data_IF_544506875387
#
_entry.id   IF_544506875387
#
_cell.length_a   1.000
_cell.length_b   1.000
_cell.length_c   1.000
_cell.angle_alpha   90.00
_cell.angle_beta   90.00
_cell.angle_gamma   90.00
#
_symmetry.space_group_name_H-M   'P 1'
#
loop_
_entity.id
_entity.type
_entity.pdbx_description
1 polymer ?
#
# COMPACT_ATOMS: atom_id res chain seq x y z
N UNK A 1 42.54 -37.89 -8.77
CA UNK A 1 41.49 -37.80 -10.06
C UNK A 1 40.69 -38.61 -9.13
N UNK A 2 39.44 -37.98 -8.42
CA UNK A 2 38.04 -38.74 -8.25
C UNK A 2 37.58 -37.32 -7.28
N UNK A 3 36.01 -37.52 -7.82
CA UNK A 3 35.26 -36.57 -8.71
C UNK A 3 34.21 -36.18 -7.33
N UNK A 4 33.98 -34.94 -7.69
CA UNK A 4 32.83 -34.22 -6.73
C UNK A 4 31.87 -34.67 -6.94
N UNK A 5 30.65 -35.00 -6.03
CA UNK A 5 29.26 -35.13 -6.25
C UNK A 5 28.68 -34.42 -5.25
N UNK A 6 27.99 -32.65 -5.68
CA UNK A 6 27.42 -31.93 -5.05
C UNK A 6 26.09 -32.20 -5.12
N UNK A 7 25.30 -32.26 -4.14
CA UNK A 7 24.27 -32.67 -3.74
C UNK A 7 23.50 -31.17 -3.65
N UNK A 8 22.74 -31.06 -4.90
CA UNK A 8 22.14 -30.13 -5.32
C UNK A 8 20.37 -30.16 -4.57
N UNK A 9 20.54 -29.55 -3.43
CA UNK A 9 19.08 -29.90 -2.61
C UNK A 9 18.28 -28.93 -3.77
N UNK A 10 17.04 -29.79 -4.42
CA UNK A 10 15.77 -29.89 -4.79
C UNK A 10 15.10 -28.83 -4.22
N UNK A 11 14.50 -27.13 -4.26
CA UNK A 11 14.28 -26.33 -3.53
C UNK A 11 12.81 -26.65 -4.62
N UNK A 12 11.86 -27.22 -3.77
CA UNK A 12 10.25 -27.82 -4.06
C UNK A 12 9.80 -26.31 -4.13
N UNK A 13 9.64 -26.07 -5.19
CA UNK A 13 8.65 -24.73 -5.37
C UNK A 13 7.41 -24.37 -5.22
N UNK A 14 7.06 -23.68 -4.00
CA UNK A 14 6.02 -23.22 -3.53
C UNK A 14 4.71 -23.62 -4.65
N UNK A 15 3.45 -24.21 -4.44
CA UNK A 15 2.99 -24.06 -5.20
C UNK A 15 2.02 -22.79 -5.52
N UNK A 16 2.04 -22.31 -7.02
CA UNK A 16 1.41 -20.77 -7.00
C UNK A 16 0.20 -20.76 -6.97
N UNK A 17 0.19 -20.13 -6.15
CA UNK A 17 -1.36 -19.25 -4.99
C UNK A 17 -2.03 -18.98 -6.24
N UNK A 18 -3.38 -19.54 -6.90
CA UNK A 18 -4.18 -19.33 -7.86
C UNK A 18 -5.04 -17.70 -7.49
N UNK A 19 -4.14 -17.02 -8.63
CA UNK A 19 -4.79 -15.52 -9.27
C UNK A 19 -6.10 -15.33 -8.39
N UNK A 20 -6.52 -14.84 -7.55
CA UNK A 20 -8.08 -14.23 -7.32
C UNK A 20 -9.15 -13.28 -8.31
N UNK A 21 -9.17 -13.65 -9.21
CA UNK A 21 -9.93 -12.44 -9.78
C UNK A 21 -10.29 -11.62 -8.67
N UNK A 22 -10.23 -10.50 -9.05
CA UNK A 22 -10.88 -9.08 -7.77
C UNK A 22 -11.88 -8.79 -9.20
N UNK A 23 -13.38 -9.25 -8.14
CA UNK A 23 -14.69 -8.31 -9.71
C UNK A 23 -15.74 -8.01 -8.26
N UNK A 24 -15.72 -8.24 -7.12
CA UNK A 24 -16.28 -7.52 -5.87
C UNK A 24 -15.35 -7.22 -4.81
N UNK A 25 -15.59 -6.47 -3.84
CA UNK A 25 -15.06 -5.38 -2.89
C UNK A 25 -14.52 -6.87 -2.35
N UNK A 26 -14.88 -7.82 -1.58
CA UNK A 26 -14.69 -8.84 -0.64
C UNK A 26 -13.73 -9.99 -1.53
N UNK A 27 -13.68 -10.00 -2.54
CA UNK A 27 -12.55 -10.49 -3.22
C UNK A 27 -11.11 -9.30 -3.57
N UNK A 28 -11.49 -8.41 -3.66
CA UNK A 28 -10.41 -7.33 -3.21
C UNK A 28 -9.85 -7.20 -1.83
N UNK A 29 -10.67 -7.46 -1.24
CA UNK A 29 -9.71 -7.28 0.51
C UNK A 29 -9.33 -8.56 0.71
N UNK A 30 -9.70 -10.08 -0.12
CA UNK A 30 -8.88 -11.23 0.26
C UNK A 30 -7.55 -11.30 -0.69
N UNK A 31 -7.83 -10.49 -2.33
CA UNK A 31 -6.72 -10.17 -2.90
C UNK A 31 -5.87 -9.71 -1.67
N UNK A 32 -5.76 -8.66 -1.35
CA UNK A 32 -4.84 -7.53 -0.16
C UNK A 32 -4.58 -8.02 0.69
N UNK A 33 -5.41 -8.78 1.78
CA UNK A 33 -5.19 -10.00 2.93
C UNK A 33 -4.20 -11.15 2.73
N UNK A 34 -4.17 -11.58 1.48
CA UNK A 34 -2.96 -12.47 1.19
C UNK A 34 -1.91 -12.13 0.62
N UNK A 35 -1.58 -10.72 0.73
CA UNK A 35 0.30 -10.39 0.73
C UNK A 35 0.65 -10.07 2.11
N UNK A 36 2.21 -10.11 1.88
CA UNK A 36 2.79 -9.86 3.20
C UNK A 36 2.22 -9.04 4.04
N UNK A 37 1.94 -8.95 5.12
CA UNK A 37 1.28 -8.16 6.13
C UNK A 37 2.31 -7.82 7.09
N UNK A 38 3.33 -7.34 7.42
CA UNK A 38 3.91 -7.05 8.42
C UNK A 38 3.55 -6.30 9.77
N UNK A 39 2.43 -5.37 9.58
CA UNK A 39 1.60 -4.91 10.52
C UNK A 39 1.10 -6.08 11.62
N UNK A 40 0.50 -7.69 11.02
CA UNK A 40 0.02 -8.90 11.46
C UNK A 40 1.19 -9.79 12.21
N UNK A 41 2.09 -9.50 11.55
CA UNK A 41 3.61 -10.75 11.94
C UNK A 41 3.95 -10.05 13.58
N UNK A 42 4.26 -10.80 14.60
CA UNK A 42 5.08 -11.24 15.64
C UNK A 42 6.67 -10.71 15.72
N UNK A 43 7.12 -11.26 14.67
CA UNK A 43 8.25 -10.96 14.22
C UNK A 43 8.62 -10.32 12.52
N UNK A 44 9.22 -9.15 13.20
CA UNK A 44 9.35 -8.66 11.75
C UNK A 44 11.30 -8.56 11.75
N UNK A 45 12.27 -9.27 10.66
CA UNK A 45 13.35 -9.05 11.05
C UNK A 45 13.91 -7.83 10.28
N UNK A 46 14.85 -7.17 11.31
CA UNK A 46 15.15 -5.50 10.74
C UNK A 46 16.58 -5.68 9.77
N UNK A 47 16.45 -6.12 8.66
CA UNK A 47 17.52 -6.15 7.91
C UNK A 47 17.05 -5.74 6.47
N UNK A 48 17.80 -4.91 5.44
CA UNK A 48 17.72 -4.63 4.57
C UNK A 48 16.61 -5.04 3.51
N UNK A 49 16.79 -6.24 3.35
CA UNK A 49 15.63 -7.01 2.74
C UNK A 49 14.19 -6.81 2.91
N UNK A 50 13.80 -6.70 4.70
CA UNK A 50 12.46 -6.39 4.45
C UNK A 50 12.31 -5.03 4.46
N UNK A 51 13.12 -4.05 4.76
CA UNK A 51 13.47 -2.54 4.61
C UNK A 51 13.90 -1.86 3.36
N UNK A 52 13.47 -2.48 2.44
CA UNK A 52 13.89 -1.39 1.01
C UNK A 52 12.68 -0.82 0.51
N UNK A 53 12.98 0.20 -0.02
CA UNK A 53 11.81 0.74 -0.92
C UNK A 53 11.80 0.56 -2.92
N UNK A 54 12.96 -0.29 -3.27
CA UNK A 54 12.54 -0.38 -4.32
C UNK A 54 11.32 -1.43 -4.53
N UNK A 55 10.78 -2.31 -3.92
CA UNK A 55 9.11 -2.55 -4.30
C UNK A 55 8.31 -1.65 -4.22
N UNK A 56 8.52 -0.34 -3.69
CA UNK A 56 7.05 0.66 -3.90
C UNK A 56 7.38 1.41 -4.96
N UNK A 57 8.95 1.73 -5.08
CA UNK A 57 9.32 2.78 -6.60
C UNK A 57 9.01 1.81 -7.70
N UNK A 58 8.95 0.53 -7.59
CA UNK A 58 8.41 -0.36 -8.96
C UNK A 58 7.29 -0.18 -9.18
N UNK A 59 6.49 -0.19 -8.03
CA UNK A 59 5.25 -0.05 -7.90
C UNK A 59 4.40 1.43 -8.53
N UNK A 60 5.22 2.62 -7.70
CA UNK A 60 4.84 3.58 -8.24
C UNK A 60 4.94 3.90 -9.73
N UNK A 61 6.04 3.02 -10.25
CA UNK A 61 6.43 3.31 -11.46
C UNK A 61 5.55 3.02 -12.26
N UNK A 62 5.15 1.82 -11.93
CA UNK A 62 4.24 1.54 -13.17
C UNK A 62 2.56 2.04 -12.85
N UNK A 63 2.22 2.49 -12.38
CA UNK A 63 1.47 3.82 -11.84
C UNK A 63 1.48 4.86 -11.80
N UNK A 64 2.57 5.39 -12.83
CA UNK A 64 2.85 6.40 -13.54
C UNK A 64 3.33 7.72 -12.76
N UNK A 65 3.63 7.22 -11.59
CA UNK A 65 4.18 8.46 -10.42
C UNK A 65 3.69 9.09 -10.01
N UNK A 66 2.19 8.65 -9.21
CA UNK A 66 1.28 9.67 -8.75
C UNK A 66 1.51 10.52 -7.94
N UNK A 67 2.70 10.18 -6.83
CA UNK A 67 3.45 10.45 -5.56
C UNK A 67 3.90 12.12 -6.44
N UNK A 68 4.76 12.00 -7.50
CA UNK A 68 5.42 13.13 -7.89
C UNK A 68 4.29 14.84 -8.39
N UNK A 69 3.18 14.56 -8.30
CA UNK A 69 2.32 15.09 -8.76
C UNK A 69 1.47 15.40 -7.71
N UNK A 70 1.52 15.24 -6.06
CA UNK A 70 0.84 15.72 -5.17
C UNK A 70 1.73 16.12 -4.34
N UNK A 71 1.61 17.58 -3.80
CA UNK A 71 1.97 18.04 -2.69
C UNK A 71 1.45 17.34 -1.30
N UNK A 72 2.41 17.59 -0.33
CA UNK A 72 2.03 16.22 0.75
C UNK A 72 2.89 17.08 1.58
N UNK A 73 2.12 16.99 2.43
CA UNK A 73 2.57 17.08 4.49
C UNK A 73 3.20 15.44 4.55
N UNK A 74 4.28 15.20 5.23
CA UNK A 74 4.37 14.16 5.53
C UNK A 74 4.84 14.09 7.48
N UNK A 75 4.01 12.76 7.90
CA UNK A 75 3.73 12.89 9.32
C UNK A 75 4.67 11.95 10.07
N UNK A 76 5.76 11.99 10.76
CA UNK A 76 6.60 10.91 11.18
C UNK A 76 6.42 10.96 12.56
N UNK A 77 6.45 10.36 13.83
CA UNK A 77 6.40 10.14 15.30
C UNK A 77 6.10 8.80 16.15
N UNK A 78 6.68 8.33 17.09
CA UNK A 78 5.92 7.55 17.95
C UNK A 78 4.74 7.43 18.93
N UNK A 79 4.55 8.93 18.91
CA UNK A 79 3.15 8.95 19.12
C UNK A 79 2.30 10.32 18.34
N UNK A 80 0.70 10.09 18.43
CA UNK A 80 0.44 11.35 17.90
C UNK A 80 -0.11 11.72 16.36
N UNK A 81 0.64 10.95 15.71
CA UNK A 81 0.77 10.84 14.17
C UNK A 81 -0.57 10.82 13.81
N UNK A 82 -1.48 9.69 13.84
CA UNK A 82 -2.87 9.80 13.71
C UNK A 82 -3.62 10.87 14.01
N UNK A 83 -3.65 11.61 15.07
CA UNK A 83 -4.34 12.70 15.60
C UNK A 83 -3.63 14.09 15.41
N UNK A 84 -2.31 14.31 14.93
CA UNK A 84 -2.19 15.22 14.25
C UNK A 84 -2.47 15.20 12.82
N UNK A 85 -2.67 14.04 11.73
CA UNK A 85 -2.55 14.25 10.35
C UNK A 85 -3.95 14.03 10.73
N UNK A 86 -4.83 13.50 11.23
CA UNK A 86 -6.58 14.17 11.45
C UNK A 86 -6.68 15.46 11.05
N UNK A 87 -6.06 16.23 12.32
CA UNK A 87 -6.49 17.98 13.19
C UNK A 87 -5.73 18.71 11.68
N UNK A 88 -4.76 18.00 11.33
CA UNK A 88 -4.55 19.28 9.89
C UNK A 88 -5.26 18.78 8.94
N UNK A 89 -5.22 17.78 8.67
CA UNK A 89 -6.56 18.03 7.26
C UNK A 89 -7.72 18.21 7.78
N UNK A 90 -8.47 18.47 8.41
CA UNK A 90 -9.82 18.92 9.52
C UNK A 90 -9.30 20.51 9.05
N UNK A 91 -8.42 20.87 9.44
CA UNK A 91 -8.34 22.41 9.43
C UNK A 91 -7.98 23.03 8.05
N UNK A 92 -7.14 22.26 7.05
CA UNK A 92 -6.95 22.31 5.87
C UNK A 92 -7.77 22.30 5.08
N UNK A 93 -8.91 21.72 5.15
CA UNK A 93 -10.46 21.37 4.60
C UNK A 93 -10.80 22.68 5.18
N UNK A 94 -11.25 22.72 5.86
CA UNK A 94 -11.77 24.35 6.85
C UNK A 94 -11.22 25.67 5.98
N UNK A 95 -10.10 25.72 5.56
CA UNK A 95 -9.68 26.31 4.95
C UNK A 95 -10.05 26.55 3.34
N UNK A 96 -11.17 26.05 3.07
CA UNK A 96 -11.09 25.19 1.54
C UNK A 96 -10.35 24.49 0.52
N UNK A 97 -9.70 23.85 0.95
CA UNK A 97 -8.82 22.70 0.33
C UNK A 97 -9.40 21.27 -0.29
N UNK A 98 -9.29 20.91 -0.75
CA UNK A 98 -9.69 19.55 -1.34
C UNK A 98 -8.56 18.76 -0.60
N UNK A 99 -8.52 18.37 0.36
CA UNK A 99 -7.34 17.02 1.18
C UNK A 99 -7.81 15.73 1.16
N UNK A 100 -6.81 14.77 1.12
CA UNK A 100 -6.40 13.73 1.03
C UNK A 100 -5.80 13.40 2.42
N UNK A 101 -6.39 12.79 2.86
CA UNK A 101 -5.48 11.96 4.27
C UNK A 101 -5.31 10.54 3.81
N UNK A 102 -4.37 10.20 4.34
CA UNK A 102 -3.70 8.58 4.67
C UNK A 102 -3.19 8.09 5.94
N UNK A 103 -3.77 7.40 6.51
CA UNK A 103 -3.35 7.03 8.04
C UNK A 103 -3.85 5.56 8.30
N UNK A 104 -2.67 5.37 9.15
CA UNK A 104 -2.30 3.83 9.83
C UNK A 104 -2.28 3.27 11.02
N UNK A 105 -2.81 2.21 11.69
CA UNK A 105 -3.76 1.27 11.61
C UNK A 105 -5.12 1.81 10.88
N UNK A 106 -6.11 1.01 10.73
CA UNK A 106 -7.42 0.89 10.78
C UNK A 106 -8.15 0.63 12.05
N UNK A 107 -8.77 1.14 12.56
CA UNK A 107 -10.07 0.52 13.56
C UNK A 107 -10.66 -0.91 13.36
N UNK A 108 -11.83 -0.19 12.43
CA UNK A 108 -12.71 -0.96 11.90
C UNK A 108 -12.62 -1.41 10.25
N UNK A 109 -12.49 -0.58 9.74
CA UNK A 109 -13.08 -0.82 7.97
C UNK A 109 -11.49 -0.21 7.41
N UNK A 110 -11.00 -0.71 6.38
CA UNK A 110 -9.67 -0.64 5.62
C UNK A 110 -9.58 0.52 5.28
N UNK A 111 -11.07 1.03 4.73
CA UNK A 111 -11.63 2.41 3.84
C UNK A 111 -10.92 3.46 5.08
N UNK A 112 -11.12 3.12 6.16
CA UNK A 112 -10.68 4.47 7.15
C UNK A 112 -9.07 5.26 6.83
N UNK A 113 -8.08 4.65 6.59
CA UNK A 113 -6.79 4.83 6.00
C UNK A 113 -7.07 5.68 5.07
N UNK A 114 -7.81 5.78 3.88
CA UNK A 114 -7.85 6.92 2.85
C UNK A 114 -9.32 7.52 2.90
N UNK A 115 -9.05 8.80 3.22
CA UNK A 115 -10.23 9.52 3.21
C UNK A 115 -10.12 11.26 2.48
N UNK A 116 -11.18 11.55 1.50
CA UNK A 116 -10.91 12.78 1.00
C UNK A 116 -12.27 13.74 1.85
N UNK A 117 -11.38 14.89 1.92
CA UNK A 117 -12.67 15.97 2.70
C UNK A 117 -13.08 15.18 3.78
N UNK A 118 -12.55 14.26 4.78
CA UNK A 118 -13.23 13.78 5.84
C UNK A 118 -13.67 12.47 5.81
N UNK A 119 -14.44 12.18 3.98
CA UNK A 119 -14.72 11.13 3.93
C UNK A 119 -14.10 10.07 3.21
N UNK A 120 -14.39 8.31 3.47
CA UNK A 120 -13.81 7.35 3.75
C UNK A 120 -13.75 7.09 2.17
N UNK A 121 -12.74 6.16 1.10
CA UNK A 121 -13.14 6.23 0.07
C UNK A 121 -14.03 5.07 0.03
N UNK A 122 -14.70 4.83 -1.53
CA UNK A 122 -16.28 4.32 -1.66
C UNK A 122 -15.42 2.63 -1.78
N UNK A 123 -16.10 1.85 -1.19
CA UNK A 123 -15.68 0.23 -1.62
C UNK A 123 -15.54 0.03 -3.21
N UNK A 124 -16.46 0.53 -3.94
CA UNK A 124 -16.38 0.42 -5.58
C UNK A 124 -15.08 1.08 -5.90
N UNK A 125 -14.34 2.78 -5.84
CA UNK A 125 -13.50 3.29 -6.06
C UNK A 125 -12.33 2.46 -5.32
N UNK A 126 -12.03 1.78 -4.45
CA UNK A 126 -11.07 0.59 -3.72
C UNK A 126 -10.92 -0.77 -4.49
N UNK A 127 -12.15 -1.02 -4.75
CA UNK A 127 -12.21 -2.02 -6.08
C UNK A 127 -11.58 -1.43 -6.92
N UNK A 128 -12.31 -0.73 -7.75
CA UNK A 128 -11.54 -0.59 -8.88
C UNK A 128 -9.87 -0.29 -8.81
N UNK A 129 -9.42 0.27 -8.02
CA UNK A 129 -7.86 0.78 -7.64
C UNK A 129 -7.33 -0.53 -7.90
N UNK A 130 -7.79 -1.52 -7.00
CA UNK A 130 -6.98 -2.80 -6.55
C UNK A 130 -7.22 -3.66 -8.13
N UNK A 131 -8.09 -3.77 -8.76
CA UNK A 131 -8.59 -4.35 -9.89
C UNK A 131 -7.42 -3.51 -11.09
N UNK A 132 -6.75 -2.61 -10.76
CA UNK A 132 -6.47 -1.75 -12.26
C UNK A 132 -4.73 -2.09 -11.38
N UNK A 133 -4.54 -2.02 -9.95
CA UNK A 133 -3.09 -2.25 -9.78
C UNK A 133 -2.70 -4.27 -9.44
N UNK A 134 -3.39 -4.94 -9.15
CA UNK A 134 -3.65 -6.42 -9.65
C UNK A 134 -2.45 -6.95 -10.83
N UNK A 135 -2.58 -6.47 -11.87
CA UNK A 135 -1.71 -7.10 -13.34
C UNK A 135 -0.32 -6.48 -12.91
N UNK A 136 -0.35 -4.94 -12.34
CA UNK A 136 1.07 -4.69 -12.33
C UNK A 136 2.25 -5.27 -11.67
N UNK A 137 1.56 -5.36 -10.31
CA UNK A 137 1.82 -6.73 -9.13
C UNK A 137 2.27 -7.96 -10.04
N UNK A 138 1.22 -8.85 -10.36
CA UNK A 138 1.58 -9.92 -10.84
C UNK A 138 2.79 -9.83 -11.85
N UNK A 139 3.01 -8.80 -12.70
CA UNK A 139 3.90 -8.51 -13.33
C UNK A 139 5.44 -8.23 -13.25
N UNK A 140 5.32 -8.11 -11.94
CA UNK A 140 6.52 -7.54 -11.06
C UNK A 140 7.65 -9.16 -10.89
N UNK A 141 9.10 -8.93 -10.89
CA UNK A 141 9.72 -10.10 -10.66
C UNK A 141 9.62 -10.61 -9.34
N UNK A 142 10.43 -11.53 -8.68
CA UNK A 142 10.18 -12.54 -7.37
C UNK A 142 9.82 -11.45 -5.94
N UNK A 143 10.08 -10.71 -5.52
CA UNK A 143 9.90 -9.71 -4.96
C UNK A 143 8.36 -9.06 -4.99
N UNK A 144 7.08 -9.62 -4.53
CA UNK A 144 5.80 -8.45 -4.70
C UNK A 144 6.14 -7.51 -3.17
N UNK A 145 5.44 -6.35 -3.80
CA UNK A 145 4.77 -5.77 -2.40
C UNK A 145 4.00 -5.88 -1.33
N UNK A 146 4.41 -5.17 -0.52
CA UNK A 146 3.56 -5.90 0.66
C UNK A 146 2.21 -5.53 0.91
N UNK A 147 1.49 -5.86 1.79
CA UNK A 147 -0.09 -4.76 2.14
C UNK A 147 0.28 -3.57 2.41
N UNK A 148 1.18 -2.76 2.72
CA UNK A 148 1.29 -1.72 3.51
C UNK A 148 2.07 -0.82 2.12
N UNK A 149 2.81 -1.28 1.25
CA UNK A 149 3.49 -0.77 0.21
C UNK A 149 2.09 -0.49 -0.83
N UNK A 150 1.08 -1.37 -1.28
CA UNK A 150 0.08 -1.42 -1.95
C UNK A 150 -0.78 -0.50 -1.30
N UNK A 151 -1.22 -0.79 -0.43
CA UNK A 151 -2.41 0.54 0.24
C UNK A 151 -1.95 1.85 0.31
N UNK A 152 -0.46 2.22 0.43
CA UNK A 152 0.09 3.23 0.56
C UNK A 152 -0.05 3.69 -1.29
N UNK A 153 0.61 2.74 -2.26
CA UNK A 153 0.14 3.39 -3.12
C UNK A 153 -1.24 3.77 -3.88
N UNK A 154 -2.36 2.89 -3.86
CA UNK A 154 -3.22 2.82 -3.59
C UNK A 154 -3.71 4.05 -3.20
N UNK A 155 -3.25 4.66 -2.16
CA UNK A 155 -3.87 6.07 -1.75
C UNK A 155 -3.26 7.34 -2.28
N UNK A 156 -1.94 7.51 -2.76
CA UNK A 156 -1.16 7.97 -3.81
C UNK A 156 -1.80 8.04 -4.80
N UNK A 157 -2.61 7.00 -5.62
CA UNK A 157 -2.98 6.96 -6.74
C UNK A 157 -4.40 7.76 -6.80
N UNK A 158 -5.41 7.23 -5.54
CA UNK A 158 -6.45 8.02 -5.50
C UNK A 158 -6.58 9.31 -5.59
N UNK A 159 -5.47 9.79 -4.26
CA UNK A 159 -5.50 11.14 -3.95
C UNK A 159 -4.89 12.34 -5.66
N UNK A 160 -3.94 11.33 -6.53
CA UNK A 160 -3.70 12.11 -7.77
C UNK A 160 -5.22 12.06 -8.70
N UNK A 161 -5.73 11.06 -8.62
CA UNK A 161 -6.98 10.53 -9.69
C UNK A 161 -8.22 11.61 -9.23
N UNK A 162 -8.53 11.86 -7.74
CA UNK A 162 -9.21 12.56 -7.63
C UNK A 162 -8.78 13.95 -7.54
N UNK A 163 -7.23 14.36 -7.56
CA UNK A 163 -6.78 15.37 -7.95
C UNK A 163 -6.91 16.52 -6.37
N UNK A 164 -6.51 15.98 -5.17
CA UNK A 164 -6.36 16.76 -4.08
C UNK A 164 -5.56 18.24 -4.53
N UNK A 165 -5.88 18.79 -3.76
CA UNK A 165 -4.40 20.03 -3.42
C UNK A 165 -3.73 19.96 -2.65
N UNK A 166 -3.82 19.20 -1.67
CA UNK A 166 -2.78 18.91 -0.66
C UNK A 166 -3.03 16.77 0.00
N UNK A 167 -2.43 16.76 0.39
CA UNK A 167 -2.34 15.30 0.98
C UNK A 167 -1.79 14.84 2.40
N UNK A 168 -2.40 14.53 3.36
CA UNK A 168 -1.54 14.63 4.84
C UNK A 168 -0.77 13.09 4.58
N UNK A 169 -0.31 12.69 5.33
CA UNK A 169 0.68 11.41 4.50
C UNK A 169 1.34 11.02 6.52
N UNK A 170 0.48 9.78 7.09
CA UNK A 170 1.14 9.17 8.09
C UNK A 170 2.39 7.96 7.87
N UNK A 171 3.19 8.41 8.67
CA UNK A 171 4.29 7.53 8.36
C UNK A 171 3.58 5.78 8.79
N UNK A 172 3.71 4.67 8.39
CA UNK A 172 3.46 3.72 8.81
C UNK A 172 4.23 3.41 9.95
#
# INVERSE_FOLDING_TARGET
MVTSTSSKACRKANPRKKTVKVRTYDSALRYLSNQTNYEQMRRVKYNADTFDLDRMRTLLKKLGNPHKDILAVHIAGTKGKGSTATMLAAMLGACGHKVGLYTSPHICDLRERIRINGTMITQSALTKLIVKIQPLIEAMPDTKPTFFEIFTALALKHFHDEKVDIAVIETG
#
